data_IF_021160151485
#
_entry.id   IF_021160151485
#
_cell.length_a   1.000
_cell.length_b   1.000
_cell.length_c   1.000
_cell.angle_alpha   90.00
_cell.angle_beta   90.00
_cell.angle_gamma   90.00
#
_symmetry.space_group_name_H-M   'P 1'
#
loop_
_entity.id
_entity.type
_entity.pdbx_description
1 polymer ?
#
# COMPACT_ATOMS: atom_id res chain seq x y z
N UNK A 1 -13.75 -0.86 -17.05
CA UNK A 1 -13.69 -0.86 -16.54
C UNK A 1 -12.84 -0.07 -16.16
N UNK A 2 -13.07 0.21 -15.27
CA UNK A 2 -12.98 0.19 -14.91
C UNK A 2 -12.12 0.79 -14.41
N UNK A 3 -11.04 0.87 -14.13
CA UNK A 3 -10.28 1.80 -13.06
C UNK A 3 -10.29 2.10 -12.24
N UNK A 4 -11.17 2.09 -11.71
CA UNK A 4 -11.16 3.13 -10.68
C UNK A 4 -10.57 2.76 -9.57
N UNK A 5 -10.31 3.28 -8.54
CA UNK A 5 -10.16 3.04 -6.78
C UNK A 5 -11.20 2.55 -6.44
N UNK A 6 -11.09 1.66 -5.82
CA UNK A 6 -12.27 1.00 -5.15
C UNK A 6 -12.21 0.66 -3.53
N UNK A 7 -12.92 0.76 -2.29
CA UNK A 7 -12.86 0.70 -1.20
C UNK A 7 -13.09 -0.43 -1.15
N UNK A 8 -12.05 -1.48 -1.17
CA UNK A 8 -11.77 -2.56 -0.82
C UNK A 8 -10.08 -3.02 -1.23
N UNK A 9 -9.51 -4.18 0.03
CA UNK A 9 -8.64 -4.46 0.39
C UNK A 9 -7.86 -5.00 -1.30
N UNK A 10 -8.74 -5.14 -2.18
CA UNK A 10 -8.04 -5.91 -3.47
C UNK A 10 -7.51 -4.82 -4.26
N UNK A 11 -8.22 -3.67 -4.31
CA UNK A 11 -7.55 -2.36 -5.16
C UNK A 11 -6.59 -1.46 -4.09
N UNK A 12 -6.55 -1.56 -2.76
CA UNK A 12 -5.89 -0.84 -2.11
C UNK A 12 -3.94 -1.80 -2.24
N UNK A 13 -4.30 -3.07 -2.32
CA UNK A 13 -3.14 -3.84 -2.13
C UNK A 13 -2.36 -3.61 -3.76
N UNK A 14 -3.03 -3.50 -4.48
CA UNK A 14 -2.57 -3.35 -6.01
C UNK A 14 -1.79 -1.80 -5.97
N UNK A 15 -2.42 -0.57 -5.86
CA UNK A 15 -2.27 0.44 -5.28
C UNK A 15 -0.98 0.37 -4.75
N UNK A 16 -1.10 -0.21 -3.32
CA UNK A 16 0.19 -0.24 -2.41
C UNK A 16 1.41 -0.77 -3.50
N UNK A 17 1.56 -2.02 -4.13
CA UNK A 17 2.31 -2.06 -4.44
C UNK A 17 2.97 -2.09 -5.80
N UNK A 18 2.15 -0.74 -6.18
CA UNK A 18 2.78 -0.33 -7.63
C UNK A 18 3.33 1.09 -7.11
N UNK A 19 3.00 1.72 -5.71
CA UNK A 19 3.49 2.49 -5.11
C UNK A 19 5.03 2.61 -4.39
N UNK A 20 5.05 1.02 -3.58
CA UNK A 20 6.15 0.14 -3.33
C UNK A 20 6.79 0.63 -4.51
N UNK A 21 7.06 0.16 -5.50
CA UNK A 21 7.98 0.15 -6.46
C UNK A 21 8.55 1.15 -7.12
N UNK A 22 8.22 2.24 -6.97
CA UNK A 22 8.05 3.16 -7.76
C UNK A 22 8.86 4.08 -6.41
N UNK A 23 8.93 4.10 -4.99
CA UNK A 23 9.37 4.58 -4.18
C UNK A 23 10.82 3.79 -3.89
N UNK A 24 12.19 4.37 -4.20
CA UNK A 24 13.38 4.12 -3.72
C UNK A 24 13.80 4.41 -2.44
N UNK A 25 13.55 3.41 -1.59
CA UNK A 25 14.54 3.69 -0.14
C UNK A 25 14.59 2.50 0.57
N UNK A 26 15.87 2.58 1.22
CA UNK A 26 15.87 1.48 1.77
C UNK A 26 15.66 1.28 3.08
N UNK A 27 14.64 2.21 3.82
CA UNK A 27 14.64 2.00 5.12
C UNK A 27 13.02 1.33 4.66
N UNK A 28 13.22 -0.10 4.90
CA UNK A 28 10.91 -0.62 4.84
C UNK A 28 10.14 0.29 5.79
N UNK A 29 10.39 0.71 6.73
CA UNK A 29 9.35 1.22 7.61
C UNK A 29 9.34 2.88 6.80
N UNK A 30 10.18 3.48 6.83
CA UNK A 30 9.97 5.11 5.86
C UNK A 30 9.58 4.60 4.88
N UNK A 31 9.99 3.22 3.81
CA UNK A 31 9.32 3.36 2.82
C UNK A 31 7.98 3.20 2.74
N UNK A 32 7.47 2.49 3.92
CA UNK A 32 6.36 2.39 4.00
C UNK A 32 5.08 4.01 4.32
N UNK A 33 5.90 4.71 4.98
CA UNK A 33 5.21 6.16 5.26
C UNK A 33 5.62 6.57 4.18
N UNK A 34 5.93 6.42 2.83
CA UNK A 34 5.67 7.00 2.01
C UNK A 34 4.61 6.81 0.94
N UNK A 35 4.50 5.68 0.82
CA UNK A 35 3.64 4.83 0.31
C UNK A 35 2.16 5.34 1.01
N UNK A 36 1.90 5.24 2.19
CA UNK A 36 1.08 5.65 2.92
C UNK A 36 0.69 7.13 2.38
N UNK A 37 1.71 8.07 2.37
CA UNK A 37 1.61 9.22 1.72
C UNK A 37 0.90 9.66 0.51
N UNK A 38 1.52 8.84 -0.03
CA UNK A 38 0.86 8.61 -2.01
C UNK A 38 -0.43 7.87 -2.01
N UNK A 39 -1.23 7.10 -1.09
CA UNK A 39 -2.21 6.55 -1.10
C UNK A 39 -3.16 7.12 0.05
N UNK A 40 -2.82 8.00 0.79
CA UNK A 40 -3.77 8.88 1.78
C UNK A 40 -5.19 9.13 1.33
N UNK A 41 -5.50 9.13 -0.20
CA UNK A 41 -7.12 9.83 -0.65
C UNK A 41 -7.50 8.16 -1.34
N UNK A 42 -6.71 7.36 -0.61
CA UNK A 42 -7.67 5.93 -1.54
C UNK A 42 -8.74 5.55 -0.47
N UNK A 43 -10.00 4.98 -1.25
CA UNK A 43 -11.05 5.10 -0.40
C UNK A 43 -10.80 3.98 0.84
N UNK A 44 -10.02 2.94 0.31
CA UNK A 44 -10.01 2.02 1.48
C UNK A 44 -9.24 2.14 2.89
N UNK A 45 -8.25 3.05 2.57
CA UNK A 45 -7.45 3.79 3.41
C UNK A 45 -8.81 4.93 4.46
N UNK A 46 -8.74 5.30 3.93
CA UNK A 46 -9.77 6.49 4.55
C UNK A 46 -10.67 5.80 5.17
N UNK A 47 -11.88 4.55 4.65
CA UNK A 47 -12.76 4.01 5.29
C UNK A 47 -11.89 2.96 6.42
N UNK A 48 -10.87 2.78 5.89
CA UNK A 48 -10.59 1.14 7.00
C UNK A 48 -8.96 1.54 6.77
N UNK A 49 -8.26 2.39 7.35
CA UNK A 49 -7.17 2.68 7.74
C UNK A 49 -6.21 1.45 8.57
N UNK A 50 -6.83 1.07 9.57
CA UNK A 50 -6.16 0.49 10.57
C UNK A 50 -5.89 -1.21 9.82
N UNK A 51 -6.89 -1.57 8.62
CA UNK A 51 -6.49 -2.38 8.01
C UNK A 51 -5.77 -2.37 7.03
N UNK A 52 -6.07 -1.01 6.53
CA UNK A 52 -4.87 -0.97 5.31
C UNK A 52 -3.84 -0.98 5.91
N UNK A 53 -3.05 -0.86 7.03
CA UNK A 53 -2.02 -0.51 7.78
C UNK A 53 -1.71 -2.37 8.11
N UNK A 54 -2.47 -2.68 8.56
CA UNK A 54 -1.91 -4.22 8.67
C UNK A 54 -1.86 -4.96 7.40
N UNK A 55 -2.35 -4.70 6.08
CA UNK A 55 -2.44 -4.82 5.22
C UNK A 55 -1.30 -4.81 4.38
N UNK A 56 -0.88 -3.73 4.49
CA UNK A 56 0.51 -3.07 4.08
C UNK A 56 1.76 -3.88 4.78
N UNK A 57 1.55 -4.21 6.20
CA UNK A 57 2.63 -4.69 6.31
C UNK A 57 2.63 -6.31 6.12
N UNK A 58 1.52 -6.78 5.74
CA UNK A 58 1.71 -7.88 5.19
C UNK A 58 2.56 -8.19 3.88
N UNK A 59 1.99 -7.06 3.44
CA UNK A 59 2.77 -7.27 1.86
C UNK A 59 4.37 -6.86 2.08
N UNK A 60 4.40 -6.08 2.72
CA UNK A 60 6.35 -5.42 3.04
C UNK A 60 6.69 -7.04 3.06
N UNK A 61 6.59 -7.91 3.94
CA UNK A 61 6.85 -8.66 4.40
C UNK A 61 6.73 -9.70 3.62
N UNK A 62 5.50 -9.88 2.66
CA UNK A 62 5.92 -10.75 1.57
C UNK A 62 7.02 -10.46 0.68
N UNK A 63 6.73 -9.35 0.30
CA UNK A 63 7.70 -8.57 -0.66
C UNK A 63 9.66 -8.66 -0.61
N UNK A 64 9.71 -8.57 1.26
CA UNK A 64 10.71 -8.48 1.58
C UNK A 64 11.49 -10.34 1.14
N UNK A 65 10.35 -11.12 0.97
CA UNK A 65 11.14 -12.42 0.72
C UNK A 65 11.50 -12.86 -0.78
N UNK A 66 11.15 -11.87 -1.04
CA UNK A 66 11.46 -11.93 -2.90
C UNK A 66 12.99 -11.25 -3.05
N UNK A 67 14.00 -10.52 -1.91
CA UNK A 67 15.05 -9.72 -2.13
C UNK A 67 16.07 -10.31 -1.49
#
# INVERSE_FOLDING_TARGET
>A
MKNKLYDNADSFAMSFDEEWEKIDCEDLLLKMDKVFDHLSDHPFFISNPENARKMAEFRIFSLKKFQ
#
